data_IF_665877222715
#
_entry.id   IF_665877222715
#
_cell.length_a   1.000
_cell.length_b   1.000
_cell.length_c   1.000
_cell.angle_alpha   90.00
_cell.angle_beta   90.00
_cell.angle_gamma   90.00
#
_symmetry.space_group_name_H-M   'P 1'
#
loop_
_entity.id
_entity.type
_entity.pdbx_description
1 polymer ?
#
# COMPACT_ATOMS: atom_id res chain seq x y z
N UNK A 1 -10.74 24.59 -32.81
CA UNK A 1 -11.56 24.66 -31.72
C UNK A 1 -12.67 25.67 -31.53
N UNK A 2 -11.75 27.08 -31.35
CA UNK A 2 -12.83 28.03 -30.85
C UNK A 2 -13.88 28.50 -32.14
N UNK A 3 -13.68 28.54 -33.14
CA UNK A 3 -13.88 28.85 -34.72
C UNK A 3 -15.02 28.07 -34.89
N UNK A 4 -14.78 26.39 -34.70
CA UNK A 4 -15.53 25.40 -35.00
C UNK A 4 -17.10 24.99 -33.45
N UNK A 5 -16.72 25.43 -32.17
CA UNK A 5 -17.29 25.93 -30.85
C UNK A 5 -18.60 27.07 -31.65
N UNK A 6 -17.95 28.03 -31.84
CA UNK A 6 -19.13 29.20 -32.52
C UNK A 6 -19.99 28.67 -33.69
N UNK A 7 -19.13 28.20 -34.51
CA UNK A 7 -20.01 27.57 -35.84
C UNK A 7 -20.99 26.54 -35.67
N UNK A 8 -20.71 25.45 -34.51
CA UNK A 8 -21.57 24.85 -33.95
C UNK A 8 -22.93 25.53 -33.14
N UNK A 9 -22.53 26.21 -32.20
CA UNK A 9 -23.78 26.95 -31.67
C UNK A 9 -24.48 27.83 -32.51
N UNK A 10 -24.32 28.24 -33.69
CA UNK A 10 -24.86 29.05 -34.79
C UNK A 10 -25.59 28.19 -35.15
N UNK A 11 -25.26 26.92 -35.78
CA UNK A 11 -26.16 26.31 -36.24
C UNK A 11 -27.30 25.85 -35.69
N UNK A 12 -26.66 25.08 -34.40
CA UNK A 12 -28.37 24.75 -33.20
C UNK A 12 -29.05 25.94 -33.51
N UNK A 13 -28.44 27.58 -32.97
CA UNK A 13 -29.90 28.36 -33.31
C UNK A 13 -30.68 28.19 -34.57
N UNK A 14 -29.74 28.03 -35.38
CA UNK A 14 -30.69 27.90 -36.97
C UNK A 14 -31.77 26.90 -37.07
N UNK A 15 -31.32 25.49 -36.17
CA UNK A 15 -31.88 24.84 -36.63
C UNK A 15 -33.15 24.46 -35.63
N UNK A 16 -33.28 25.36 -34.34
CA UNK A 16 -33.90 25.57 -33.22
C UNK A 16 -34.93 26.32 -33.93
N UNK A 17 -34.99 27.79 -34.59
CA UNK A 17 -35.58 28.60 -35.51
C UNK A 17 -36.55 27.75 -36.54
N UNK A 18 -36.16 26.72 -36.92
CA UNK A 18 -36.48 25.95 -37.88
C UNK A 18 -36.78 24.78 -37.37
N UNK A 19 -37.61 24.65 -36.29
CA UNK A 19 -38.02 23.79 -35.73
C UNK A 19 -37.55 22.08 -36.22
N UNK A 20 -36.28 22.38 -36.39
CA UNK A 20 -35.84 20.61 -37.12
C UNK A 20 -34.70 20.23 -35.81
N UNK A 21 -34.99 18.66 -35.22
CA UNK A 21 -33.86 18.06 -34.54
C UNK A 21 -32.60 18.26 -35.25
N UNK A 22 -31.97 18.53 -33.73
CA UNK A 22 -30.43 18.39 -34.11
C UNK A 22 -29.80 17.54 -33.42
N UNK A 23 -29.95 17.19 -32.46
CA UNK A 23 -29.27 15.98 -31.92
C UNK A 23 -29.95 14.47 -31.90
N UNK A 24 -28.71 13.71 -31.82
CA UNK A 24 -28.75 12.39 -32.19
C UNK A 24 -29.84 11.98 -30.98
N UNK A 25 -31.04 11.53 -31.06
CA UNK A 25 -31.45 10.63 -29.94
C UNK A 25 -30.86 9.59 -29.41
N UNK A 26 -30.94 9.47 -28.01
CA UNK A 26 -29.97 8.25 -27.09
C UNK A 26 -30.73 6.83 -27.76
N UNK A 27 -31.86 6.94 -28.40
CA UNK A 27 -32.08 5.50 -28.70
C UNK A 27 -32.24 5.32 -30.02
N UNK A 28 -31.70 5.98 -30.67
CA UNK A 28 -31.34 5.53 -31.78
C UNK A 28 -30.25 4.67 -32.45
N UNK A 29 -30.11 3.75 -32.53
CA UNK A 29 -29.20 3.10 -32.79
C UNK A 29 -28.30 2.40 -34.43
N UNK A 30 -27.79 3.85 -35.61
CA UNK A 30 -27.37 3.50 -36.29
C UNK A 30 -25.65 3.72 -36.00
N UNK A 31 -25.66 2.82 -37.57
CA UNK A 31 -23.94 2.58 -37.43
C UNK A 31 -23.23 3.90 -37.44
N UNK A 32 -22.52 4.05 -36.38
CA UNK A 32 -21.39 5.12 -35.97
C UNK A 32 -20.36 4.85 -36.79
N UNK A 33 -19.60 5.83 -37.42
CA UNK A 33 -17.97 5.87 -37.85
C UNK A 33 -16.92 5.50 -36.81
N UNK A 34 -17.24 5.06 -35.98
CA UNK A 34 -16.23 4.30 -35.18
C UNK A 34 -17.00 3.29 -34.38
N UNK A 35 -16.15 2.05 -34.49
CA UNK A 35 -17.21 0.66 -33.93
C UNK A 35 -17.22 0.28 -32.78
N UNK A 36 -18.13 -0.04 -31.56
CA UNK A 36 -18.15 0.44 -30.64
C UNK A 36 -16.96 -0.66 -29.85
N UNK A 37 -16.31 -1.48 -29.70
CA UNK A 37 -15.55 -2.66 -29.86
C UNK A 37 -14.18 -1.29 -29.75
N UNK A 38 -13.98 -0.56 -30.96
CA UNK A 38 -12.79 0.57 -30.88
C UNK A 38 -12.62 1.80 -29.87
N UNK A 39 -14.44 1.71 -29.51
CA UNK A 39 -14.24 2.96 -28.32
C UNK A 39 -14.40 2.08 -27.16
N UNK A 40 -14.38 0.91 -26.66
CA UNK A 40 -14.11 0.10 -25.69
C UNK A 40 -12.53 0.19 -25.24
N UNK A 41 -11.88 -0.04 -26.31
CA UNK A 41 -10.43 -0.02 -26.63
C UNK A 41 -9.63 0.98 -26.05
N UNK A 42 -10.51 2.43 -26.57
CA UNK A 42 -9.98 4.16 -25.88
C UNK A 42 -10.33 4.08 -24.81
N UNK A 43 -12.02 3.41 -23.81
CA UNK A 43 -12.42 3.52 -22.85
C UNK A 43 -11.09 3.14 -21.78
N UNK A 44 -10.88 2.12 -21.92
CA UNK A 44 -9.83 1.14 -21.51
C UNK A 44 -8.91 1.89 -21.27
N UNK A 45 -7.94 1.95 -22.08
CA UNK A 45 -6.26 2.98 -22.04
C UNK A 45 -6.92 4.27 -20.87
N UNK A 46 -8.05 4.70 -20.86
CA UNK A 46 -7.97 6.16 -20.66
C UNK A 46 -8.43 5.91 -19.01
N UNK A 47 -8.94 4.38 -18.63
CA UNK A 47 -8.80 4.09 -17.30
C UNK A 47 -7.34 3.52 -17.32
N UNK A 48 -6.82 2.91 -17.40
CA UNK A 48 -5.33 2.47 -17.13
C UNK A 48 -4.42 3.62 -16.95
N UNK A 49 -4.33 4.62 -17.76
CA UNK A 49 -3.68 5.78 -17.74
C UNK A 49 -4.27 6.61 -16.19
N UNK A 50 -5.04 6.60 -15.95
CA UNK A 50 -6.01 7.33 -14.54
C UNK A 50 -5.46 6.38 -13.51
N UNK A 51 -4.88 5.17 -13.84
CA UNK A 51 -4.72 4.35 -12.79
C UNK A 51 -3.21 4.55 -12.50
N UNK A 52 -3.01 4.59 -13.33
CA UNK A 52 -1.15 4.01 -13.89
C UNK A 52 -0.61 5.70 -13.37
N UNK A 53 -1.49 6.87 -13.27
CA UNK A 53 -1.22 8.13 -12.46
C UNK A 53 -1.48 7.72 -10.93
N UNK A 54 -2.45 7.17 -10.58
CA UNK A 54 -2.71 7.26 -8.94
C UNK A 54 -2.02 6.15 -8.85
N UNK A 55 -1.46 4.92 -9.16
CA UNK A 55 -0.33 4.19 -9.01
C UNK A 55 1.23 4.91 -8.42
N UNK A 56 1.28 5.85 -9.25
CA UNK A 56 2.45 6.61 -9.29
C UNK A 56 2.50 7.91 -8.31
N UNK A 57 1.65 8.42 -8.32
CA UNK A 57 1.39 8.84 -6.72
C UNK A 57 1.59 8.32 -5.33
N UNK A 58 0.61 7.07 -5.45
CA UNK A 58 0.70 6.34 -4.34
C UNK A 58 2.43 5.77 -3.89
N UNK A 59 3.02 5.50 -5.24
CA UNK A 59 4.08 4.82 -5.13
C UNK A 59 5.22 6.19 -4.45
N UNK A 60 4.84 7.55 -4.97
CA UNK A 60 5.78 8.64 -4.26
C UNK A 60 5.43 8.93 -2.73
N UNK A 61 4.04 8.59 -2.46
CA UNK A 61 3.33 8.88 -1.21
C UNK A 61 4.25 7.55 -0.16
N UNK A 62 3.78 6.39 -0.83
CA UNK A 62 4.72 5.70 -0.12
C UNK A 62 5.88 5.58 -0.03
N UNK A 63 7.14 5.97 -0.66
CA UNK A 63 8.42 6.41 -0.64
C UNK A 63 8.86 7.59 0.37
N UNK A 64 8.19 8.41 0.40
CA UNK A 64 8.35 9.55 1.31
C UNK A 64 7.82 8.92 3.08
N UNK A 65 6.93 8.36 2.96
CA UNK A 65 6.36 8.10 4.25
C UNK A 65 7.63 6.75 4.67
N UNK A 66 8.29 5.84 4.11
CA UNK A 66 9.24 5.64 4.20
C UNK A 66 10.56 5.93 4.40
N UNK A 67 10.99 7.44 3.62
CA UNK A 67 12.37 8.01 4.09
C UNK A 67 11.94 8.55 5.32
N UNK A 68 10.78 9.39 6.07
CA UNK A 68 10.50 9.91 6.78
C UNK A 68 9.88 9.24 8.10
N UNK A 69 9.66 8.53 7.69
CA UNK A 69 8.77 7.14 8.64
C UNK A 69 9.42 7.64 10.61
N UNK A 70 10.68 7.17 10.33
CA UNK A 70 11.24 7.26 11.43
C UNK A 70 11.36 8.83 12.04
N UNK A 71 11.51 9.81 11.28
CA UNK A 71 11.28 10.67 11.78
C UNK A 71 10.34 11.42 12.01
N UNK A 72 9.14 11.07 11.36
CA UNK A 72 7.73 11.56 11.69
C UNK A 72 7.32 10.82 12.87
N UNK A 73 7.84 9.78 13.66
CA UNK A 73 7.81 9.01 14.70
C UNK A 73 8.59 9.20 16.04
N UNK A 74 9.29 10.03 15.57
CA UNK A 74 9.99 10.61 17.04
C UNK A 74 9.99 12.50 16.99
N UNK A 75 9.57 12.97 16.03
CA UNK A 75 8.42 13.99 15.95
C UNK A 75 7.34 13.96 16.82
N UNK A 76 6.44 12.89 16.66
CA UNK A 76 5.15 12.68 17.56
C UNK A 76 5.41 11.94 18.55
N UNK A 77 6.67 11.45 18.68
CA UNK A 77 6.69 11.21 20.50
C UNK A 77 7.11 12.65 21.17
N UNK A 78 7.72 13.60 20.70
CA UNK A 78 8.29 14.67 21.68
C UNK A 78 7.39 15.82 21.27
N UNK A 79 6.21 15.94 20.31
CA UNK A 79 5.15 16.62 20.43
C UNK A 79 4.30 16.04 21.48
N UNK A 80 3.91 14.81 21.63
CA UNK A 80 2.71 14.59 22.80
C UNK A 80 3.45 14.22 23.96
N UNK A 81 4.68 14.57 24.15
CA UNK A 81 5.67 14.69 25.51
C UNK A 81 5.68 16.08 25.59
N UNK A 82 5.37 17.04 24.62
CA UNK A 82 5.44 18.59 24.85
C UNK A 82 3.99 19.02 25.52
N UNK A 83 3.18 18.32 24.89
CA UNK A 83 1.63 18.63 24.79
C UNK A 83 0.82 17.76 26.21
N UNK A 84 1.58 16.72 26.75
CA UNK A 84 1.19 16.25 27.72
C UNK A 84 2.15 17.08 29.18
N UNK A 85 3.36 17.32 29.06
CA UNK A 85 4.09 18.42 30.03
C UNK A 85 3.05 19.68 29.82
N UNK A 86 2.46 20.50 28.86
CA UNK A 86 1.88 21.55 28.76
C UNK A 86 0.30 21.79 29.38
N UNK A 87 -0.19 20.37 29.50
CA UNK A 87 -1.72 19.64 30.31
C UNK A 87 -1.02 19.63 31.38
N UNK A 88 0.10 18.94 31.69
CA UNK A 88 0.32 18.85 33.24
C UNK A 88 0.63 20.36 34.06
N UNK A 89 1.54 21.33 33.27
CA UNK A 89 1.58 22.48 34.05
C UNK A 89 0.55 23.41 34.03
N UNK A 90 -0.32 23.46 32.89
CA UNK A 90 -1.53 23.93 33.46
C UNK A 90 -2.37 23.43 34.18
N UNK A 91 -2.71 21.89 34.62
CA UNK A 91 -3.41 21.46 35.44
C UNK A 91 -2.45 21.95 36.88
N UNK A 92 -1.33 22.20 37.09
CA UNK A 92 -0.48 22.36 38.16
C UNK A 92 -0.59 23.77 38.54
N UNK A 93 -0.85 24.73 37.57
CA UNK A 93 -1.32 26.27 37.94
C UNK A 93 -2.56 26.49 38.46
N UNK A 94 -3.58 25.69 37.48
CA UNK A 94 -4.89 25.34 37.85
C UNK A 94 -5.41 24.61 39.73
N UNK A 95 -5.09 23.70 39.88
CA UNK A 95 -4.23 23.56 41.49
C UNK A 95 -4.06 24.69 42.56
N UNK A 96 -2.76 25.30 41.84
CA UNK A 96 -2.21 26.09 42.58
C UNK A 96 -3.65 27.31 42.90
N UNK A 97 -4.13 27.84 41.62
CA UNK A 97 -4.87 28.90 42.10
C UNK A 97 -6.40 28.73 43.11
N UNK A 98 -6.76 27.28 42.81
CA UNK A 98 -7.46 26.81 43.55
C UNK A 98 -6.93 26.91 44.84
N UNK A 99 -5.57 26.06 45.46
CA UNK A 99 -5.80 26.43 46.42
C UNK A 99 -4.76 27.79 47.12
N UNK A 100 -4.56 29.07 46.27
CA UNK A 100 -4.97 30.36 46.52
C UNK A 100 -6.04 31.00 47.21
N UNK A 101 -7.19 30.61 46.46
CA UNK A 101 -8.28 30.31 46.59
C UNK A 101 -9.25 30.16 47.99
N UNK A 102 -9.17 28.35 47.66
CA UNK A 102 -9.18 28.09 49.40
C UNK A 102 -8.62 28.17 50.73
N UNK A 103 -7.37 28.80 50.39
CA UNK A 103 -6.50 29.77 51.73
C UNK A 103 -7.49 30.69 52.51
N UNK A 104 -8.13 31.26 51.22
CA UNK A 104 -9.14 32.77 51.67
C UNK A 104 -10.24 32.06 52.13
N UNK A 105 -10.68 31.05 51.82
CA UNK A 105 -12.20 30.22 51.73
C UNK A 105 -12.46 29.18 53.49
N UNK A 106 -11.38 28.84 53.69
CA UNK A 106 -11.26 28.31 55.27
C UNK A 106 -11.76 26.51 55.21
N UNK A 107 -12.36 26.43 53.98
CA UNK A 107 -12.54 24.57 53.79
C UNK A 107 -11.85 24.13 53.35
N UNK A 108 -12.38 22.57 53.94
CA UNK A 108 -11.19 21.41 54.23
C UNK A 108 -10.92 20.63 52.78
N UNK A 109 -9.26 20.84 52.59
CA UNK A 109 -8.38 20.56 50.92
C UNK A 109 -8.49 18.89 51.40
N UNK A 110 -8.90 18.05 52.28
CA UNK A 110 -8.64 16.58 51.95
C UNK A 110 -9.82 15.86 51.34
N UNK A 111 -10.57 16.47 50.71
CA UNK A 111 -11.74 15.63 50.56
C UNK A 111 -11.66 15.50 49.05
N UNK A 112 -11.36 16.51 48.46
CA UNK A 112 -11.44 16.91 47.10
C UNK A 112 -10.22 16.21 46.05
N UNK A 113 -9.01 16.52 47.11
CA UNK A 113 -7.76 15.57 46.27
C UNK A 113 -7.91 14.31 45.89
N UNK A 114 -8.82 13.69 47.21
CA UNK A 114 -9.15 12.02 47.01
C UNK A 114 -10.00 12.08 45.92
N UNK A 115 -10.90 12.30 45.89
CA UNK A 115 -11.94 12.77 44.55
C UNK A 115 -11.10 12.74 43.14
N UNK A 116 -10.04 13.37 42.86
CA UNK A 116 -9.49 13.45 41.82
C UNK A 116 -8.62 12.18 41.51
N UNK A 117 -7.74 11.78 42.78
CA UNK A 117 -7.19 10.58 42.65
C UNK A 117 -7.81 9.84 42.33
N UNK A 118 -8.42 9.29 43.37
CA UNK A 118 -9.67 7.91 42.91
C UNK A 118 -10.20 8.43 41.27
N UNK A 119 -10.84 9.81 40.47
CA UNK A 119 -11.28 9.53 39.20
C UNK A 119 -10.15 9.40 38.23
N UNK A 120 -8.77 9.40 38.91
CA UNK A 120 -7.58 9.45 37.74
C UNK A 120 -6.94 7.83 37.71
N UNK A 121 -6.61 7.29 39.11
CA UNK A 121 -7.29 5.80 39.18
C UNK A 121 -7.97 4.80 38.67
N UNK A 122 -9.18 5.64 38.93
CA UNK A 122 -10.10 4.59 37.56
C UNK A 122 -10.18 4.05 36.68
N UNK A 123 -9.30 4.48 35.92
CA UNK A 123 -9.04 3.76 34.69
C UNK A 123 -8.99 2.29 34.67
N UNK A 124 -10.10 1.32 33.81
CA UNK A 124 -10.32 0.25 34.21
C UNK A 124 -9.65 -0.29 32.87
N UNK A 125 -8.68 -0.26 32.90
CA UNK A 125 -7.94 -1.00 31.52
C UNK A 125 -6.64 -2.31 31.76
N UNK A 126 -6.78 -2.84 33.13
CA UNK A 126 -5.93 -3.29 33.89
C UNK A 126 -6.18 -3.85 35.18
N UNK A 127 -7.01 -4.76 35.00
CA UNK A 127 -6.95 -6.24 36.13
C UNK A 127 -8.39 -6.96 35.69
N UNK A 128 -8.19 -7.53 34.35
CA UNK A 128 -9.34 -9.06 34.64
C UNK A 128 -7.83 -10.11 34.41
N UNK A 129 -7.55 -10.89 35.05
CA UNK A 129 -6.67 -11.77 35.06
C UNK A 129 -8.06 -12.91 34.07
N UNK A 130 -7.80 -13.45 32.97
CA UNK A 130 -8.60 -14.72 32.88
C UNK A 130 -7.53 -15.27 31.54
N UNK A 131 -6.58 -16.44 31.88
CA UNK A 131 -6.20 -17.47 31.00
C UNK A 131 -7.27 -18.31 30.05
N UNK A 132 -7.52 -17.83 29.01
CA UNK A 132 -7.76 -18.49 27.75
C UNK A 132 -8.14 -17.62 26.50
N UNK A 133 -7.12 -18.17 25.59
CA UNK A 133 -7.54 -17.81 24.16
C UNK A 133 -6.70 -16.75 24.01
N UNK A 134 -5.36 -15.91 23.43
CA UNK A 134 -4.49 -15.17 22.94
C UNK A 134 -2.90 -15.19 22.56
N UNK A 135 -2.80 -15.41 21.15
CA UNK A 135 -1.60 -15.73 20.95
C UNK A 135 -0.75 -14.72 21.57
N UNK A 136 0.42 -14.21 21.96
CA UNK A 136 1.58 -14.01 22.75
C UNK A 136 2.11 -13.35 21.68
N UNK A 137 1.95 -12.04 21.20
CA UNK A 137 2.90 -11.58 20.06
C UNK A 137 3.81 -10.57 20.48
N UNK A 138 4.70 -11.45 20.79
CA UNK A 138 5.79 -11.03 21.27
C UNK A 138 6.62 -11.94 21.95
N UNK A 139 6.90 -12.84 21.46
CA UNK A 139 7.74 -14.13 21.63
C UNK A 139 7.87 -15.11 20.52
N UNK A 140 9.60 -14.27 20.12
CA UNK A 140 10.28 -15.27 18.48
C UNK A 140 9.67 -16.12 18.86
N UNK A 141 9.08 -17.06 17.48
CA UNK A 141 8.66 -17.93 17.12
C UNK A 141 9.84 -18.81 16.83
N UNK A 142 10.08 -19.79 17.39
CA UNK A 142 11.25 -20.63 16.87
C UNK A 142 11.24 -21.15 15.20
N UNK A 143 12.44 -21.86 14.72
CA UNK A 143 12.13 -21.84 13.18
C UNK A 143 11.29 -22.82 12.81
N UNK A 144 11.13 -23.98 13.76
CA UNK A 144 10.07 -25.39 13.77
C UNK A 144 8.76 -24.67 13.95
N UNK A 145 8.00 -23.66 14.62
CA UNK A 145 6.80 -23.39 15.36
C UNK A 145 6.62 -22.24 13.98
N UNK A 146 7.56 -22.12 12.76
CA UNK A 146 7.46 -21.04 12.17
C UNK A 146 7.15 -22.06 10.67
N UNK A 147 7.75 -22.48 10.45
CA UNK A 147 7.98 -23.85 9.00
C UNK A 147 6.57 -24.83 9.24
N UNK A 148 6.02 -24.35 10.44
CA UNK A 148 5.12 -25.89 10.55
C UNK A 148 3.41 -25.18 10.48
N UNK A 149 3.62 -23.30 10.85
CA UNK A 149 2.90 -22.21 10.35
C UNK A 149 2.56 -21.64 9.32
N UNK A 150 3.81 -21.49 8.41
CA UNK A 150 3.79 -20.84 7.51
C UNK A 150 4.27 -21.88 5.61
N UNK A 151 5.42 -23.22 6.30
CA UNK A 151 5.76 -23.98 5.57
C UNK A 151 4.87 -24.75 5.07
N UNK A 152 5.02 -25.03 3.60
CA UNK A 152 4.54 -26.46 2.72
C UNK A 152 4.47 -27.39 3.72
N UNK A 153 2.84 -28.03 3.60
CA UNK A 153 3.12 -29.69 4.27
C UNK A 153 3.94 -30.02 2.83
N UNK A 154 4.61 -31.37 3.28
CA UNK A 154 5.15 -32.50 2.74
C UNK A 154 4.02 -32.99 1.70
N UNK A 155 4.26 -33.46 0.53
CA UNK A 155 3.78 -34.07 0.23
C UNK A 155 3.75 -35.50 0.60
N UNK A 156 2.63 -36.57 0.70
CA UNK A 156 2.29 -37.44 0.88
C UNK A 156 3.33 -38.37 -0.04
N UNK A 157 3.92 -39.55 0.98
CA UNK A 157 4.91 -40.30 0.16
C UNK A 157 6.20 -39.56 0.42
N UNK A 158 6.64 -38.69 0.36
CA UNK A 158 7.89 -37.99 0.57
C UNK A 158 8.30 -38.27 1.94
N UNK A 159 9.97 -38.83 1.74
CA UNK A 159 10.33 -39.31 3.25
C UNK A 159 12.05 -38.32 3.19
N UNK A 160 12.31 -37.82 4.16
CA UNK A 160 13.75 -37.61 4.10
C UNK A 160 14.01 -35.72 4.33
N UNK A 161 14.91 -35.05 4.76
CA UNK A 161 15.15 -33.87 4.99
C UNK A 161 15.33 -33.15 4.02
N UNK A 162 15.89 -33.55 2.28
CA UNK A 162 15.65 -32.92 1.32
C UNK A 162 15.00 -32.52 0.07
N UNK A 163 13.70 -32.66 0.73
CA UNK A 163 12.37 -32.56 0.02
C UNK A 163 11.65 -31.15 -0.59
N UNK A 164 13.25 -30.27 0.08
CA UNK A 164 12.65 -28.90 -0.82
C UNK A 164 14.05 -28.40 -1.52
N UNK A 165 14.73 -29.30 -1.58
CA UNK A 165 16.02 -29.24 -2.80
C UNK A 165 15.40 -29.02 -3.93
N UNK A 166 15.58 -28.48 -5.09
CA UNK A 166 15.70 -28.14 -6.31
C UNK A 166 16.61 -29.66 -6.95
N UNK A 167 16.36 -30.22 -7.85
CA UNK A 167 16.37 -31.85 -8.14
C UNK A 167 17.18 -30.95 -9.99
N UNK A 168 17.56 -31.82 -10.78
CA UNK A 168 17.93 -31.43 -11.85
C UNK A 168 17.03 -31.57 -12.98
N UNK A 169 15.64 -32.47 -12.50
CA UNK A 169 14.43 -32.67 -13.22
C UNK A 169 13.71 -31.33 -13.07
N UNK A 170 13.48 -30.64 -11.58
CA UNK A 170 12.93 -29.21 -11.11
C UNK A 170 13.05 -28.42 -12.05
N UNK A 171 14.75 -28.32 -12.24
CA UNK A 171 15.30 -26.98 -12.93
C UNK A 171 15.28 -26.89 -14.32
N UNK A 172 14.60 -27.71 -15.14
CA UNK A 172 14.08 -28.05 -16.98
C UNK A 172 12.79 -28.21 -16.89
N UNK A 173 11.31 -28.32 -15.80
CA UNK A 173 10.31 -28.27 -15.73
C UNK A 173 9.48 -26.36 -15.76
N UNK A 174 9.15 -25.75 -17.07
CA UNK A 174 8.64 -24.52 -17.33
C UNK A 174 7.23 -25.05 -16.71
N UNK A 175 6.37 -25.84 -16.92
CA UNK A 175 4.86 -26.10 -16.35
C UNK A 175 4.23 -26.13 -15.33
N UNK A 176 5.02 -24.95 -14.68
CA UNK A 176 4.21 -24.84 -12.83
C UNK A 176 4.15 -23.13 -12.96
N UNK A 177 5.04 -22.52 -13.73
CA UNK A 177 4.88 -20.85 -14.03
C UNK A 177 4.13 -20.31 -14.53
N UNK A 178 3.07 -20.99 -14.21
CA UNK A 178 1.31 -20.66 -14.40
C UNK A 178 0.25 -20.27 -13.57
N UNK A 179 0.17 -19.13 -13.08
CA UNK A 179 -0.81 -18.62 -12.35
C UNK A 179 -1.90 -18.16 -13.44
N UNK A 180 -2.78 -19.05 -13.50
CA UNK A 180 -4.51 -18.41 -13.98
C UNK A 180 -4.41 -17.66 -15.30
N UNK A 181 -4.69 -18.07 -16.51
CA UNK A 181 -5.44 -17.12 -17.45
C UNK A 181 -4.73 -18.21 -18.49
N UNK A 182 -6.84 -18.25 -19.31
CA UNK A 182 -7.04 -19.21 -19.94
C UNK A 182 -6.00 -19.19 -21.40
N UNK A 183 -6.41 -20.49 -22.15
CA UNK A 183 -5.73 -20.36 -23.55
C UNK A 183 -5.97 -19.93 -24.69
N UNK A 184 -5.24 -19.44 -25.76
CA UNK A 184 -5.22 -19.52 -26.86
C UNK A 184 -3.53 -19.38 -27.36
N UNK A 185 -3.00 -20.68 -28.03
CA UNK A 185 -2.38 -20.35 -28.70
C UNK A 185 -2.48 -19.89 -30.03
N UNK A 186 -1.92 -18.83 -30.36
CA UNK A 186 -1.86 -17.97 -31.35
C UNK A 186 -0.82 -17.61 -32.27
N UNK A 187 -0.36 -18.82 -33.45
CA UNK A 187 0.57 -18.50 -34.25
C UNK A 187 0.98 -16.71 -34.48
N UNK A 188 2.26 -16.61 -34.52
CA UNK A 188 2.46 -15.23 -35.31
C UNK A 188 4.51 -15.06 -35.22
N UNK A 189 4.90 -15.14 -36.70
CA UNK A 189 5.79 -15.46 -37.55
C UNK A 189 6.49 -14.21 -36.55
N UNK A 190 8.12 -14.57 -36.31
CA UNK A 190 9.51 -14.21 -36.78
C UNK A 190 9.67 -12.94 -36.29
N UNK A 191 11.05 -12.89 -35.64
CA UNK A 191 12.05 -11.88 -35.60
C UNK A 191 13.35 -12.77 -35.00
N UNK A 192 14.31 -13.01 -35.91
CA UNK A 192 15.87 -13.52 -36.16
C UNK A 192 16.44 -12.21 -34.98
N UNK A 193 16.92 -13.17 -33.86
CA UNK A 193 18.03 -12.32 -33.13
C UNK A 193 19.12 -13.61 -32.99
N UNK A 194 19.58 -13.76 -33.46
CA UNK A 194 20.90 -14.88 -33.17
C UNK A 194 21.66 -14.91 -31.87
N UNK A 195 21.98 -15.35 -30.86
CA UNK A 195 23.39 -15.32 -29.80
C UNK A 195 23.88 -16.83 -30.12
N UNK A 196 25.19 -16.79 -30.61
CA UNK A 196 26.21 -17.96 -30.91
C UNK A 196 26.58 -17.89 -29.81
N UNK A 197 27.35 -19.41 -29.55
CA UNK A 197 27.40 -20.27 -28.77
C UNK A 197 28.80 -20.27 -28.48
N UNK A 198 29.38 -20.35 -27.38
CA UNK A 198 30.91 -20.37 -26.99
C UNK A 198 31.39 -20.10 -25.48
N UNK A 199 30.79 -21.44 -24.39
CA UNK A 199 31.84 -22.28 -24.09
C UNK A 199 33.05 -21.35 -23.24
N UNK A 200 33.21 -21.54 -21.90
CA UNK A 200 34.16 -20.98 -21.16
C UNK A 200 35.45 -22.25 -21.38
N UNK A 201 36.76 -21.32 -21.52
CA UNK A 201 38.17 -22.16 -21.15
C UNK A 201 39.31 -21.29 -20.75
N UNK A 202 39.83 -21.91 -19.48
CA UNK A 202 41.05 -22.18 -18.64
C UNK A 202 41.81 -21.33 -19.49
N UNK A 203 42.69 -20.25 -19.24
CA UNK A 203 44.07 -20.66 -18.96
C UNK A 203 45.20 -19.24 -18.26
N UNK A 204 45.89 -19.89 -17.39
CA UNK A 204 46.43 -19.21 -16.26
C UNK A 204 47.86 -18.65 -16.47
N UNK A 205 48.08 -17.52 -16.91
CA UNK A 205 49.53 -16.74 -16.89
C UNK A 205 49.59 -15.53 -16.85
N UNK A 206 50.33 -14.91 -15.23
CA UNK A 206 51.61 -14.67 -14.85
C UNK A 206 52.15 -13.69 -15.75
N UNK A 207 51.90 -12.58 -14.34
CA UNK A 207 52.25 -11.32 -14.64
C UNK A 207 53.86 -11.48 -13.97
N UNK A 208 54.57 -10.64 -15.12
CA UNK A 208 56.06 -10.10 -14.99
C UNK A 208 56.24 -8.69 -14.49
N UNK A 209 56.48 -8.02 -13.56
CA UNK A 209 57.22 -6.98 -13.43
C UNK A 209 58.08 -6.53 -13.53
N UNK A 210 58.58 -5.22 -14.42
CA UNK A 210 59.83 -4.82 -14.67
C UNK A 210 59.88 -3.57 -14.51
N UNK A 211 60.33 -3.14 -13.26
CA UNK A 211 61.07 -1.33 -13.15
C UNK A 211 62.25 -2.08 -13.83
N UNK A 212 62.66 -0.68 -14.43
CA UNK A 212 63.47 0.19 -14.87
C UNK A 212 63.30 1.40 -15.48
#
# INVERSE_FOLDING_TARGET
YKNALQAAQQAVRKFKASSKPFFRPTDYFAEMIKSDAHMETIRLRLVEEAEGLKASEEAKKKRELKKFGKAIQVENKIQREKETKRIKEGVKELRKKRKDVTKLDGQDEQEFDIAVEETLSGNPKKRAGGSLGGEGDGRKKTRTAREHKFGRPKPKGVTGRRWKENTKSSAGSFEGMGGKGDGRLSSGTGRARGRGRGAGGSSKRGSHRSNK
#
